data_IF_542173878526
#
_entry.id   IF_542173878526
#
_cell.length_a   1.000
_cell.length_b   1.000
_cell.length_c   1.000
_cell.angle_alpha   90.00
_cell.angle_beta   90.00
_cell.angle_gamma   90.00
#
_symmetry.space_group_name_H-M   'P 1'
#
loop_
_entity.id
_entity.type
_entity.pdbx_description
1 polymer ?
#
# COMPACT_ATOMS: atom_id res chain seq x y z
N UNK A 1 -22.74 -5.76 -2.56
CA UNK A 1 -22.16 -6.53 -1.66
C UNK A 1 -20.69 -6.61 -1.90
N UNK A 2 -19.04 -6.53 -1.20
CA UNK A 2 -17.85 -6.39 -0.71
C UNK A 2 -17.61 -7.33 -2.04
N UNK A 3 -17.58 -8.22 -2.38
CA UNK A 3 -17.05 -8.95 -3.50
C UNK A 3 -16.67 -8.61 -4.70
N UNK A 4 -17.70 -7.74 -5.21
CA UNK A 4 -17.44 -6.81 -6.37
C UNK A 4 -16.22 -6.57 -6.82
N UNK A 5 -15.81 -5.41 -5.87
CA UNK A 5 -14.87 -4.89 -5.55
C UNK A 5 -13.11 -5.56 -5.88
N UNK A 6 -12.80 -6.71 -5.57
CA UNK A 6 -11.74 -7.44 -6.30
C UNK A 6 -11.56 -7.54 -7.57
N UNK A 7 -12.77 -7.85 -7.89
CA UNK A 7 -13.11 -8.04 -9.69
C UNK A 7 -13.04 -6.39 -10.33
N UNK A 8 -13.92 -5.53 -9.86
CA UNK A 8 -13.56 -4.08 -10.38
C UNK A 8 -12.27 -3.37 -10.72
N UNK A 9 -11.25 -3.61 -9.71
CA UNK A 9 -9.55 -3.74 -9.48
C UNK A 9 -9.01 -4.78 -10.22
N UNK A 10 -9.41 -6.00 -10.29
CA UNK A 10 -8.79 -7.34 -11.15
C UNK A 10 -8.77 -6.80 -12.75
N UNK A 11 -10.10 -6.66 -13.16
CA UNK A 11 -10.50 -6.37 -14.38
C UNK A 11 -9.45 -5.01 -14.79
N UNK A 12 -9.70 -3.58 -14.01
CA UNK A 12 -8.75 -2.93 -13.88
C UNK A 12 -7.46 -2.37 -14.45
N UNK A 13 -6.72 -3.78 -13.52
CA UNK A 13 -5.01 -3.60 -13.65
C UNK A 13 -5.02 -4.51 -15.27
N UNK A 14 -5.51 -5.78 -15.26
CA UNK A 14 -5.77 -6.20 -17.13
C UNK A 14 -5.84 -5.04 -18.10
N UNK A 15 -7.12 -4.23 -17.85
CA UNK A 15 -7.23 -3.33 -18.84
C UNK A 15 -5.63 -2.29 -18.86
N UNK A 16 -5.63 -1.94 -17.78
CA UNK A 16 -4.29 -1.02 -17.58
C UNK A 16 -2.76 -1.65 -18.59
N UNK A 17 -2.38 -2.96 -17.64
CA UNK A 17 -1.54 -3.28 -18.41
C UNK A 17 -1.50 -3.88 -20.02
N UNK A 18 -2.85 -3.77 -20.59
CA UNK A 18 -2.99 -4.23 -21.98
C UNK A 18 -2.80 -2.61 -22.73
N UNK A 19 -3.18 -1.42 -22.13
CA UNK A 19 -3.10 -0.49 -22.95
C UNK A 19 -1.52 0.01 -22.77
N UNK A 20 -0.98 -0.06 -21.55
CA UNK A 20 0.62 0.22 -21.32
C UNK A 20 2.04 -0.89 -22.57
N UNK A 21 1.18 -1.70 -22.65
CA UNK A 21 1.92 -3.12 -23.31
C UNK A 21 2.76 -3.30 -22.27
N UNK A 22 2.05 -3.86 -21.65
CA UNK A 22 2.69 -4.70 -20.38
C UNK A 22 1.79 -6.55 -20.89
N UNK A 23 2.36 -7.43 -20.30
CA UNK A 23 1.40 -8.76 -20.15
C UNK A 23 -0.14 -8.54 -19.65
N UNK A 24 -0.85 -8.26 -20.27
CA UNK A 24 -2.61 -8.57 -18.89
C UNK A 24 -2.52 -10.04 -17.98
N UNK A 25 -1.80 -10.53 -17.87
CA UNK A 25 -1.45 -11.94 -17.19
C UNK A 25 -0.69 -11.54 -15.78
N UNK A 26 0.30 -9.96 -16.06
CA UNK A 26 1.53 -10.02 -15.22
C UNK A 26 0.20 -9.40 -14.10
N UNK A 27 0.43 -10.19 -12.72
CA UNK A 27 -0.47 -9.40 -12.00
C UNK A 27 0.69 -9.16 -10.77
N UNK A 28 0.07 -7.92 -9.92
CA UNK A 28 1.15 -7.93 -8.58
C UNK A 28 0.75 -8.90 -7.66
N UNK A 29 1.68 -9.32 -6.67
CA UNK A 29 1.73 -10.61 -5.36
C UNK A 29 0.78 -10.12 -4.67
N UNK A 30 -0.02 -10.77 -4.03
CA UNK A 30 -1.07 -10.48 -3.22
C UNK A 30 -1.26 -9.47 -2.23
N UNK A 31 -0.09 -9.05 -1.55
CA UNK A 31 -0.10 -8.00 -0.56
C UNK A 31 0.07 -6.91 -1.46
N UNK A 32 0.84 -6.70 -3.05
CA UNK A 32 0.44 -5.59 -3.42
C UNK A 32 -0.97 -5.46 -4.43
N UNK A 33 -1.64 -6.15 -4.59
CA UNK A 33 -3.56 -6.41 -5.18
C UNK A 33 -4.02 -5.33 -4.01
N UNK A 34 -3.51 -5.65 -2.52
CA UNK A 34 -4.79 -5.46 -1.84
C UNK A 34 -4.74 -3.74 -1.92
N UNK A 35 -3.23 -3.30 -1.89
CA UNK A 35 -3.31 -1.75 -1.66
C UNK A 35 -4.47 -0.64 -3.02
N UNK A 36 -4.41 -1.00 -4.21
CA UNK A 36 -5.25 -0.64 -4.65
C UNK A 36 -6.89 -1.18 -4.36
N UNK A 37 -6.88 -1.99 -4.20
CA UNK A 37 -8.27 -2.59 -3.96
C UNK A 37 -8.90 -2.03 -2.05
N UNK A 38 -7.92 -1.58 -1.52
CA UNK A 38 -8.06 -0.95 -0.25
C UNK A 38 -8.23 0.70 -0.38
N UNK A 39 -7.71 0.51 -1.60
CA UNK A 39 -8.02 2.41 -2.22
C UNK A 39 -9.99 2.54 -3.01
N UNK A 40 -9.72 1.50 -3.67
CA UNK A 40 -10.90 1.47 -4.25
C UNK A 40 -11.88 1.74 -3.53
N UNK A 41 -12.37 0.14 -2.52
CA UNK A 41 -13.68 -0.07 -1.35
C UNK A 41 -13.78 1.43 -1.17
N UNK A 42 -12.87 2.40 -0.41
CA UNK A 42 -13.66 3.37 0.27
C UNK A 42 -14.18 4.54 -0.57
N UNK A 43 -13.28 4.40 -1.50
CA UNK A 43 -13.72 5.62 -2.43
C UNK A 43 -15.24 5.15 -3.33
N UNK A 44 -15.78 4.24 -3.48
CA UNK A 44 -16.69 3.70 -4.15
C UNK A 44 -17.81 3.33 -2.90
N UNK A 45 -17.49 3.42 -1.51
CA UNK A 45 -18.49 3.13 -0.46
C UNK A 45 -18.83 4.77 -0.15
N UNK A 46 -18.03 5.77 -0.84
CA UNK A 46 -18.17 7.43 -0.70
C UNK A 46 -17.67 7.64 0.64
N UNK A 47 -16.88 6.98 1.56
CA UNK A 47 -16.21 7.49 2.90
C UNK A 47 -15.13 8.50 2.73
N UNK A 48 -15.29 9.29 3.70
CA UNK A 48 -14.73 10.90 3.91
C UNK A 48 -13.53 10.66 4.39
N UNK A 49 -13.05 9.16 5.18
CA UNK A 49 -11.57 9.39 5.92
C UNK A 49 -11.11 8.09 6.01
N UNK A 50 -10.54 7.69 5.27
CA UNK A 50 -9.96 5.92 5.11
C UNK A 50 -8.48 6.34 6.06
N UNK A 51 -7.84 5.52 7.06
CA UNK A 51 -7.21 5.17 7.76
C UNK A 51 -6.48 3.79 7.04
N UNK A 52 -4.86 3.80 6.98
CA UNK A 52 -3.71 2.99 6.75
C UNK A 52 -3.13 2.80 7.60
N UNK A 53 -3.06 1.02 7.88
CA UNK A 53 -2.01 0.68 8.58
C UNK A 53 -0.42 -0.07 7.63
N UNK A 54 0.22 0.73 8.01
CA UNK A 54 1.46 0.80 6.92
C UNK A 54 2.31 -0.88 6.93
N UNK A 55 2.59 -1.41 6.10
CA UNK A 55 3.21 -2.49 6.06
C UNK A 55 4.72 -2.42 7.11
N UNK A 56 5.27 -3.61 7.02
CA UNK A 56 6.51 -3.82 7.56
C UNK A 56 7.22 -2.92 7.04
N UNK A 57 7.33 -2.29 6.09
CA UNK A 57 8.06 -1.10 5.47
C UNK A 57 7.01 -0.20 5.63
N UNK A 58 7.99 1.39 6.25
CA UNK A 58 7.45 2.53 5.44
C UNK A 58 7.44 2.99 3.65
N UNK A 59 8.75 3.64 3.94
CA UNK A 59 9.63 4.10 2.70
C UNK A 59 8.84 3.69 1.60
N UNK A 60 8.90 2.26 1.29
CA UNK A 60 9.11 0.98 0.27
C UNK A 60 7.53 0.46 0.23
N UNK A 61 7.01 0.41 1.25
CA UNK A 61 5.68 0.16 1.45
C UNK A 61 4.78 0.48 0.38
N UNK A 62 4.20 -0.25 0.04
CA UNK A 62 2.74 -0.80 -1.02
C UNK A 62 1.60 0.80 -0.50
N UNK A 63 1.76 0.70 0.80
CA UNK A 63 0.96 2.16 1.25
C UNK A 63 1.49 3.21 1.30
N UNK A 64 2.58 3.44 0.66
CA UNK A 64 3.14 4.89 0.33
C UNK A 64 3.60 5.12 -0.28
N UNK A 65 2.19 5.50 -0.91
CA UNK A 65 1.68 5.85 -2.45
C UNK A 65 1.08 7.18 -2.46
N UNK A 66 0.43 7.71 -1.59
CA UNK A 66 -0.34 8.70 -0.96
C UNK A 66 0.39 9.82 -0.68
N UNK A 67 0.35 10.85 -1.82
CA UNK A 67 1.17 12.41 -1.84
C UNK A 67 0.41 13.02 -1.00
N UNK A 68 -0.75 13.46 -1.01
CA UNK A 68 -1.62 14.22 0.41
C UNK A 68 -2.49 13.29 1.59
N UNK A 69 -1.52 13.59 2.43
CA UNK A 69 -2.06 12.74 3.88
C UNK A 69 -2.73 13.69 4.59
N UNK A 70 -3.87 13.62 5.37
CA UNK A 70 -3.96 14.57 6.60
C UNK A 70 -3.53 14.51 7.84
N UNK A 71 -3.06 13.48 7.80
CA UNK A 71 -2.20 13.00 9.54
C UNK A 71 -1.41 11.79 8.97
N UNK A 72 -0.21 12.01 9.64
CA UNK A 72 0.76 10.57 9.80
C UNK A 72 1.07 10.28 11.19
N UNK A 73 1.74 9.03 11.45
CA UNK A 73 1.15 8.62 12.77
C UNK A 73 2.50 7.21 12.68
N UNK A 74 3.56 7.82 14.16
CA UNK A 74 4.37 6.16 13.83
C UNK A 74 4.18 6.07 15.36
N UNK A 75 4.15 4.59 15.88
CA UNK A 75 4.02 3.96 16.98
C UNK A 75 5.25 3.85 17.88
N UNK A 76 5.27 2.90 19.18
CA UNK A 76 6.14 2.73 19.20
C UNK A 76 7.28 2.09 18.82
N UNK A 77 8.56 2.37 18.26
CA UNK A 77 9.33 1.27 17.84
C UNK A 77 10.57 0.75 18.63
N UNK A 78 10.73 -0.34 18.05
CA UNK A 78 11.27 -1.29 18.65
C UNK A 78 12.27 -2.26 17.10
N UNK A 79 13.18 -3.10 18.01
CA UNK A 79 14.25 -3.95 17.05
C UNK A 79 13.02 -4.91 16.44
N UNK A 80 12.40 -4.83 15.00
CA UNK A 80 11.76 -6.21 14.56
C UNK A 80 12.50 -6.26 12.92
N UNK A 81 11.56 -7.10 12.71
CA UNK A 81 12.21 -7.57 11.11
C UNK A 81 13.75 -7.33 10.63
N UNK A 82 14.39 -7.35 11.10
CA UNK A 82 16.27 -7.48 11.29
C UNK A 82 16.39 -7.32 9.86
N UNK A 83 16.21 -8.72 9.44
CA UNK A 83 16.41 -9.04 7.75
C UNK A 83 16.02 -8.20 6.79
N UNK A 84 14.84 -7.46 7.20
CA UNK A 84 14.17 -6.29 6.21
C UNK A 84 14.71 -5.05 6.44
N UNK A 85 15.12 -4.68 7.29
CA UNK A 85 14.79 -3.15 8.36
C UNK A 85 16.18 -2.64 8.51
N UNK A 86 17.05 -3.84 8.25
CA UNK A 86 18.19 -4.13 9.22
C UNK A 86 18.50 -4.11 11.26
N UNK A 87 19.86 -4.17 11.52
CA UNK A 87 19.89 -4.67 12.50
C UNK A 87 20.11 -3.37 13.64
N UNK A 88 19.91 -1.70 13.08
CA UNK A 88 19.69 -0.69 14.19
C UNK A 88 18.71 0.07 14.03
N UNK A 89 18.39 0.75 15.12
CA UNK A 89 17.44 1.68 15.50
C UNK A 89 17.36 2.80 14.13
N UNK A 90 18.62 2.94 13.69
CA UNK A 90 18.57 3.96 13.04
C UNK A 90 18.32 3.38 11.29
N UNK A 91 18.83 2.04 11.06
CA UNK A 91 18.01 1.93 9.90
C UNK A 91 15.88 1.84 9.80
N UNK A 92 15.77 1.09 11.10
CA UNK A 92 14.49 1.14 11.00
C UNK A 92 13.69 2.26 11.67
N UNK A 93 14.40 3.71 11.84
CA UNK A 93 13.60 4.89 11.89
C UNK A 93 13.52 5.32 10.85
N UNK A 94 14.79 4.97 9.18
CA UNK A 94 14.62 5.44 8.21
C UNK A 94 13.74 4.69 7.44
N UNK A 95 13.51 3.84 7.69
CA UNK A 95 11.83 2.72 6.72
C UNK A 95 10.56 3.32 7.36
N UNK A 96 10.58 3.87 8.42
CA UNK A 96 9.51 4.18 9.41
C UNK A 96 9.17 5.35 8.96
N UNK A 97 10.17 6.04 9.03
CA UNK A 97 9.94 7.53 8.69
C UNK A 97 9.31 7.93 7.49
N UNK A 98 9.85 7.45 6.32
CA UNK A 98 9.51 7.09 4.99
C UNK A 98 8.27 7.72 4.34
N UNK A 99 6.88 7.83 5.65
CA UNK A 99 5.75 7.83 5.55
C UNK A 99 5.47 9.46 5.85
N UNK A 100 6.29 9.85 6.40
CA UNK A 100 6.22 11.48 6.68
C UNK A 100 6.23 12.47 5.33
N UNK A 101 5.24 12.86 5.07
CA UNK A 101 5.07 13.75 3.82
C UNK A 101 4.12 14.72 4.13
#
# INVERSE_FOLDING_TARGET
MFTKYPFEVWDALEESAARDGFDPLLRPIYFRFLTPLSIHLPMREGVDVAVYEVSVEGENGSTNVFESLAVTGVMTLGIDHVNLLGDTIGSIVWHKGGIFK
#
